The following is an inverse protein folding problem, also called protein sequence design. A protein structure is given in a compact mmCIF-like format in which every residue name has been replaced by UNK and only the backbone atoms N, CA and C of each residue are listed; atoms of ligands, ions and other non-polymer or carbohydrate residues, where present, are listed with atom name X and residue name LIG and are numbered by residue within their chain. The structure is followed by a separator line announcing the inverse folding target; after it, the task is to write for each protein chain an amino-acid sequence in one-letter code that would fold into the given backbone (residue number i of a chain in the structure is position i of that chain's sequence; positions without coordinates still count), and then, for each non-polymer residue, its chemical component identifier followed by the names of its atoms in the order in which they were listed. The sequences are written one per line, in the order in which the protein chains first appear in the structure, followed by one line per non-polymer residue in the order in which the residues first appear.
data_IF_082733895490
#
_entry.id   IF_082733895490
#
_cell.length_a   1.000
_cell.length_b   1.000
_cell.length_c   1.000
_cell.angle_alpha   90.00
_cell.angle_beta   90.00
_cell.angle_gamma   90.00
#
_symmetry.space_group_name_H-M   'P 1'
#
loop_
_entity.id
_entity.type
_entity.pdbx_description
1 polymer ?
#
# COMPACT_ATOMS: atom_id res chain seq x y z
N UNK A 1 3.76 -17.24 -3.54
CA UNK A 1 2.94 -16.63 -4.34
C UNK A 1 2.45 -15.89 -3.41
N UNK A 2 2.57 -14.56 -2.54
CA UNK A 2 1.33 -14.03 -1.83
C UNK A 2 1.48 -12.64 -2.11
N UNK A 3 1.57 -12.02 -3.77
CA UNK A 3 1.03 -10.99 -4.33
C UNK A 3 -0.23 -10.20 -4.39
N UNK A 4 -0.28 -9.28 -4.38
CA UNK A 4 -1.66 -8.73 -4.33
C UNK A 4 -1.58 -7.28 -5.12
N UNK A 5 -2.70 -6.82 -5.52
CA UNK A 5 -2.89 -5.63 -6.44
C UNK A 5 -3.84 -5.16 -5.53
N UNK A 6 -3.67 -3.53 -4.81
CA UNK A 6 -4.44 -2.98 -3.93
C UNK A 6 -4.86 -1.41 -4.84
N UNK A 7 -5.97 -0.60 -5.16
CA UNK A 7 -5.75 0.66 -5.67
C UNK A 7 -6.30 1.03 -4.41
N UNK A 8 -5.35 2.19 -3.49
CA UNK A 8 -5.72 2.73 -2.47
C UNK A 8 -4.94 4.06 -2.21
N UNK A 9 -5.61 4.65 -1.42
CA UNK A 9 -5.10 6.56 -1.01
C UNK A 9 -3.82 6.09 -0.09
N UNK A 10 -2.87 6.73 -0.38
CA UNK A 10 -1.64 7.04 0.68
C UNK A 10 -2.26 7.57 1.90
N UNK A 11 -2.46 7.24 3.15
CA UNK A 11 -3.16 8.36 4.24
C UNK A 11 -1.95 8.88 5.13
N UNK A 12 -0.95 8.02 5.32
CA UNK A 12 0.59 8.79 5.99
C UNK A 12 1.85 8.38 5.94
N UNK A 13 3.06 9.25 6.22
CA UNK A 13 4.01 8.64 6.08
C UNK A 13 4.17 7.62 7.18
N UNK A 14 5.26 6.68 7.60
CA UNK A 14 5.45 6.17 8.83
C UNK A 14 6.63 6.08 8.58
N UNK A 15 7.48 6.70 9.47
CA UNK A 15 9.16 6.97 10.18
C UNK A 15 9.16 5.43 10.93
N UNK A 16 10.45 4.50 10.05
CA UNK A 16 10.74 3.88 11.38
C UNK A 16 12.84 4.05 10.78
N UNK A 17 13.46 3.98 12.25
CA UNK A 17 14.88 4.47 11.68
C UNK A 17 15.72 4.08 10.71
N UNK A 18 15.56 3.50 9.73
CA UNK A 18 16.51 2.92 8.63
C UNK A 18 15.80 3.13 7.07
N UNK A 19 14.08 2.95 7.23
CA UNK A 19 13.04 2.42 5.99
C UNK A 19 11.87 3.70 6.22
N UNK A 20 11.53 4.36 5.12
CA UNK A 20 10.54 5.25 5.06
C UNK A 20 9.32 4.41 4.46
N UNK A 21 8.45 3.91 5.20
CA UNK A 21 7.20 3.28 4.40
C UNK A 21 5.80 4.10 4.40
N UNK A 22 4.89 3.61 3.78
CA UNK A 22 3.76 4.60 3.94
C UNK A 22 2.78 3.61 4.29
N UNK A 23 1.46 4.03 5.23
CA UNK A 23 0.25 3.45 5.24
C UNK A 23 -0.86 4.04 4.04
N UNK A 24 -1.29 2.95 3.45
CA UNK A 24 -2.41 3.23 2.69
C UNK A 24 -3.64 2.75 3.05
N UNK A 25 -4.52 3.76 3.42
CA UNK A 25 -6.18 3.24 3.54
C UNK A 25 -6.83 1.63 2.99
N UNK A 26 -7.45 0.69 3.85
CA UNK A 26 -7.53 -0.12 3.22
C UNK A 26 -8.73 -0.24 4.32
N UNK A 27 -10.26 -0.80 3.69
CA UNK A 27 -11.01 -2.20 4.59
C UNK A 27 -11.36 -3.62 4.25
N UNK A 28 -10.77 -4.31 4.43
CA UNK A 28 -11.69 -5.55 3.87
C UNK A 28 -11.14 -7.00 4.89
N UNK A 29 -10.68 -8.01 4.16
CA UNK A 29 -10.06 -9.74 4.87
C UNK A 29 -9.34 -9.94 4.31
N UNK A 30 -8.15 -10.67 4.63
CA UNK A 30 -7.06 -11.46 4.28
C UNK A 30 -7.10 -12.60 4.65
N UNK A 31 -7.26 -13.73 4.15
CA UNK A 31 -7.30 -14.89 4.99
C UNK A 31 -7.82 -15.54 6.29
N UNK A 32 -9.26 -14.55 5.77
CA UNK A 32 -10.34 -15.00 7.08
C UNK A 32 -10.03 -13.70 8.15
N UNK A 33 -8.56 -12.99 8.19
CA UNK A 33 -8.67 -11.89 9.32
C UNK A 33 -8.89 -10.72 8.58
N UNK A 34 -9.29 -10.06 9.85
CA UNK A 34 -9.68 -8.05 9.55
C UNK A 34 -8.64 -7.39 8.86
N UNK A 35 -8.68 -6.75 7.84
CA UNK A 35 -7.45 -5.84 7.86
C UNK A 35 -8.45 -4.61 7.29
N UNK A 36 -7.23 -2.98 8.33
CA UNK A 36 -8.08 -1.51 8.34
C UNK A 36 -6.82 -0.76 7.86
N UNK A 37 -5.96 -1.60 7.46
CA UNK A 37 -4.57 -0.77 6.69
C UNK A 37 -3.51 -1.54 5.76
N UNK A 38 -2.84 -1.05 4.98
CA UNK A 38 -1.73 -1.89 4.79
C UNK A 38 -0.73 -1.44 4.78
N UNK A 39 0.33 -1.36 5.02
CA UNK A 39 1.74 -0.76 5.56
C UNK A 39 2.83 -1.23 4.15
N UNK A 40 3.04 -0.18 3.50
CA UNK A 40 4.22 -0.05 2.33
C UNK A 40 5.70 -0.41 2.85
N UNK A 41 6.45 -0.81 2.70
CA UNK A 41 7.69 -0.61 2.78
C UNK A 41 8.24 -0.18 1.33
N UNK A 42 9.06 0.70 1.25
CA UNK A 42 9.60 1.30 -0.19
C UNK A 42 10.55 1.90 -0.31
N UNK A 43 11.07 2.38 -1.24
CA UNK A 43 12.19 3.70 -1.15
C UNK A 43 11.75 4.60 -1.99
N UNK A 44 10.29 4.54 -2.76
CA UNK A 44 9.66 5.42 -3.35
C UNK A 44 9.64 6.21 -2.26
N UNK A 45 8.59 7.36 -3.15
CA UNK A 45 7.87 8.78 -2.64
C UNK A 45 6.65 8.37 -3.12
N UNK A 46 5.88 8.93 -1.91
CA UNK A 46 4.46 8.79 -2.53
C UNK A 46 4.16 10.31 -1.84
N UNK A 47 2.18 10.83 -2.27
CA UNK A 47 2.34 12.21 -2.26
C UNK A 47 0.73 11.87 -1.12
N UNK A 48 0.73 11.98 -0.02
CA UNK A 48 -0.44 11.94 1.13
C UNK A 48 -1.92 12.34 0.20
N UNK A 49 -2.63 11.63 0.17
CA UNK A 49 -4.12 12.03 -0.34
C UNK A 49 -3.92 11.22 -1.62
N UNK A 50 -3.03 11.34 -2.30
CA UNK A 50 -3.56 10.78 -3.86
C UNK A 50 -3.79 9.05 -3.71
N UNK A 51 -4.33 8.83 -5.02
CA UNK A 51 -4.52 7.30 -5.28
C UNK A 51 -3.73 6.77 -5.89
N UNK A 52 -3.18 5.30 -5.27
CA UNK A 52 -2.32 4.94 -5.90
C UNK A 52 -2.83 2.92 -6.65
N UNK A 53 -2.24 2.74 -7.53
CA UNK A 53 -2.72 1.31 -8.18
C UNK A 53 -1.10 0.50 -7.74
N UNK A 54 -1.26 -0.05 -6.37
CA UNK A 54 0.25 -0.79 -6.10
C UNK A 54 0.39 -2.14 -6.27
N UNK A 55 1.24 -2.69 -6.75
CA UNK A 55 1.22 -3.70 -6.62
C UNK A 55 2.16 -4.52 -5.33
N UNK A 56 1.91 -5.48 -4.79
CA UNK A 56 2.80 -5.51 -3.72
C UNK A 56 2.63 -6.92 -3.44
N UNK A 57 4.04 -7.57 -2.45
CA UNK A 57 4.32 -8.36 -1.89
C UNK A 57 4.42 -8.42 -0.65
N UNK A 58 3.07 -9.65 -0.27
CA UNK A 58 2.47 -10.01 1.38
C UNK A 58 4.02 -10.48 2.08
N UNK A 59 4.51 -9.45 3.32
CA UNK A 59 5.30 -10.06 4.19
C UNK A 59 5.02 -10.62 5.18
N UNK A 60 4.05 -9.92 6.13
CA UNK A 60 3.15 -10.31 6.93
C UNK A 60 1.89 -9.74 7.31
N UNK A 61 0.78 -10.23 8.69
CA UNK A 61 0.15 -9.50 8.99
C UNK A 61 0.20 -9.84 10.33
N UNK A 62 0.25 -8.11 10.91
CA UNK A 62 0.11 -8.08 12.21
C UNK A 62 -1.10 -6.36 12.70
N UNK A 63 -1.26 -6.77 14.01
CA UNK A 63 -2.23 -6.21 14.19
C UNK A 63 -2.90 -5.21 13.42
N UNK A 64 -4.11 -6.00 12.87
CA UNK A 64 -5.08 -5.53 12.04
C UNK A 64 -4.11 -4.96 10.75
N UNK A 65 -3.17 -5.11 10.15
CA UNK A 65 -2.26 -4.40 9.17
C UNK A 65 -1.88 -5.48 8.40
N UNK A 66 -1.79 -5.22 6.65
CA UNK A 66 -1.05 -5.96 5.91
C UNK A 66 0.16 -5.06 5.61
N UNK A 67 1.08 -5.99 5.91
CA UNK A 67 2.72 -5.47 5.80
C UNK A 67 3.20 -5.91 4.80
N UNK A 68 3.41 -4.95 3.66
CA UNK A 68 3.95 -5.59 2.52
C UNK A 68 5.29 -5.05 2.09
N UNK A 69 6.01 -5.13 0.89
CA UNK A 69 7.22 -4.59 0.10
C UNK A 69 6.54 -4.00 -1.10
N UNK A 70 6.58 -2.75 -1.69
CA UNK A 70 6.14 -2.54 -3.14
C UNK A 70 7.23 -3.21 -4.27
N UNK A 71 6.45 -3.74 -4.83
CA UNK A 71 7.13 -4.38 -5.94
C UNK A 71 7.04 -3.12 -7.43
N UNK A 72 5.91 -2.34 -7.55
CA UNK A 72 5.53 -1.20 -8.23
C UNK A 72 4.00 -0.54 -8.28
N UNK A 73 4.49 0.52 -8.04
CA UNK A 73 3.30 1.53 -8.37
C UNK A 73 2.89 2.15 -9.27
N UNK A 74 1.74 2.82 -9.50
CA UNK A 74 1.00 3.73 -10.78
C UNK A 74 -0.17 4.48 -9.97
N UNK A 75 0.67 6.12 -9.89
CA UNK A 75 -0.34 7.41 -9.72
C UNK A 75 -1.62 7.36 -10.46
N UNK A 76 -2.94 7.29 -10.12
CA UNK A 76 -3.75 7.06 -10.60
C UNK A 76 -4.02 8.38 -11.73
N UNK A 77 -4.15 9.67 -10.54
CA UNK A 77 -4.14 10.91 -11.66
C UNK A 77 -3.05 11.12 -12.67
N UNK A 78 -2.30 10.26 -13.00
CA UNK A 78 -1.22 9.88 -14.36
C UNK A 78 -1.78 9.41 -15.36
N UNK A 79 -2.74 8.46 -14.99
CA UNK A 79 -3.58 7.73 -16.25
C UNK A 79 -4.33 8.49 -16.88
N UNK A 80 -4.28 8.82 -18.21
CA UNK A 80 -5.26 9.32 -18.53
C UNK A 80 -5.55 8.15 -19.89
N UNK A 81 -7.12 8.26 -19.43
CA UNK A 81 -7.74 7.09 -19.72
C UNK A 81 -8.67 8.11 -21.34
N UNK A 82 -8.37 6.91 -22.42
CA UNK A 82 -8.86 8.18 -23.61
C UNK A 82 -10.25 8.14 -23.19
N UNK A 83 -11.13 9.28 -23.87
CA UNK A 83 -12.76 9.47 -23.76
C UNK A 83 -12.63 8.62 -24.71
#
# INVERSE_FOLDING_TARGET
MNEVIVISVCEKVVKTNKLCGYEFHFRGFFKGEKINKINVRTRETFSIGEEYLLFLEIEDVLSLSLNTKLIQSTELKKISFPN
#
